data_IF_791743362809
#
_entry.id   IF_791743362809
#
_cell.length_a   1.000
_cell.length_b   1.000
_cell.length_c   1.000
_cell.angle_alpha   90.00
_cell.angle_beta   90.00
_cell.angle_gamma   90.00
#
_symmetry.space_group_name_H-M   'P 1'
#
loop_
_entity.id
_entity.type
_entity.pdbx_description
1 polymer ?
#
# COMPACT_ATOMS: atom_id res chain seq x y z
N UNK A 1 -10.22 -10.67 -11.42
CA UNK A 1 -8.87 -10.92 -11.45
C UNK A 1 -8.24 -11.57 -12.18
N UNK A 2 -7.98 -12.93 -11.81
CA UNK A 2 -6.94 -13.98 -12.43
C UNK A 2 -7.72 -13.79 -13.75
N UNK A 3 -9.21 -14.36 -13.42
CA UNK A 3 -9.84 -15.02 -14.90
C UNK A 3 -9.67 -13.84 -16.20
N UNK A 4 -9.92 -12.41 -15.65
CA UNK A 4 -9.48 -11.76 -16.77
C UNK A 4 -8.34 -11.84 -17.99
N UNK A 5 -7.56 -11.65 -16.93
CA UNK A 5 -5.55 -11.92 -17.59
C UNK A 5 -6.09 -13.16 -18.23
N UNK A 6 -6.12 -14.52 -17.10
CA UNK A 6 -6.21 -15.65 -18.28
C UNK A 6 -7.11 -15.64 -19.65
N UNK A 7 -8.18 -15.25 -19.66
CA UNK A 7 -9.13 -15.38 -20.64
C UNK A 7 -8.87 -14.34 -22.00
N UNK A 8 -7.69 -13.04 -21.45
CA UNK A 8 -7.15 -12.09 -22.20
C UNK A 8 -5.71 -12.62 -22.99
N UNK A 9 -5.53 -13.73 -22.24
CA UNK A 9 -3.96 -14.26 -22.64
C UNK A 9 -4.13 -14.82 -23.73
N UNK A 10 -5.20 -16.32 -22.88
CA UNK A 10 -5.82 -17.08 -24.27
C UNK A 10 -6.34 -16.68 -25.42
N UNK A 11 -7.46 -15.60 -25.53
CA UNK A 11 -7.97 -15.23 -26.40
C UNK A 11 -6.97 -14.50 -27.55
N UNK A 12 -5.73 -13.49 -27.00
CA UNK A 12 -4.39 -13.52 -28.01
C UNK A 12 -3.25 -14.71 -28.02
N UNK A 13 -3.46 -15.60 -27.85
CA UNK A 13 -2.21 -16.80 -28.09
C UNK A 13 -1.33 -16.34 -27.37
N UNK A 14 -1.58 -15.81 -26.32
CA UNK A 14 -0.07 -15.13 -25.59
C UNK A 14 0.03 -16.20 -24.13
N UNK A 15 1.02 -16.94 -24.67
CA UNK A 15 1.87 -18.06 -23.93
C UNK A 15 2.18 -18.13 -22.34
N UNK A 16 2.41 -16.88 -22.00
CA UNK A 16 2.79 -16.80 -21.02
C UNK A 16 2.22 -15.31 -20.50
N UNK A 17 1.23 -14.68 -19.62
CA UNK A 17 0.90 -13.39 -19.37
C UNK A 17 0.50 -13.37 -17.78
N UNK A 18 1.52 -12.85 -16.83
CA UNK A 18 1.00 -12.80 -15.50
C UNK A 18 1.09 -11.15 -15.05
N UNK A 19 1.28 -10.62 -14.13
CA UNK A 19 0.98 -9.57 -13.17
C UNK A 19 1.16 -9.87 -11.45
N UNK A 20 2.19 -9.16 -10.58
CA UNK A 20 2.29 -9.35 -9.70
C UNK A 20 0.85 -8.03 -9.09
N UNK A 21 0.13 -8.53 -8.06
CA UNK A 21 -0.44 -7.02 -7.51
C UNK A 21 -0.02 -6.70 -6.21
N UNK A 22 0.31 -5.41 -5.73
CA UNK A 22 0.37 -5.23 -4.08
C UNK A 22 -0.92 -4.03 -4.15
N UNK A 23 -1.63 -4.07 -3.08
CA UNK A 23 -2.74 -3.40 -2.62
C UNK A 23 -2.63 -2.57 -1.38
N UNK A 24 -3.17 -1.46 -1.22
CA UNK A 24 -3.65 -1.06 0.52
C UNK A 24 -4.95 -0.71 0.08
N UNK A 25 -5.69 -0.61 1.10
CA UNK A 25 -7.40 -0.95 1.25
C UNK A 25 -7.59 0.32 2.15
N UNK A 26 -7.90 1.28 2.23
CA UNK A 26 -8.23 2.18 3.34
C UNK A 26 -10.27 2.09 3.95
N UNK A 27 -10.47 1.26 4.85
CA UNK A 27 -11.46 1.53 5.30
C UNK A 27 -12.15 2.33 6.47
N UNK A 28 -13.42 2.16 7.26
CA UNK A 28 -13.34 3.21 8.26
C UNK A 28 -13.20 3.03 9.81
N UNK A 29 -12.66 0.99 9.94
CA UNK A 29 -12.14 0.63 10.83
C UNK A 29 -10.50 0.24 10.77
N UNK A 30 -9.79 -0.19 9.56
CA UNK A 30 -8.45 -0.79 9.23
C UNK A 30 -7.95 -0.06 7.83
N UNK A 31 -6.56 -0.91 7.81
CA UNK A 31 -5.85 -0.70 7.10
C UNK A 31 -5.76 -2.16 6.40
N UNK A 32 -6.30 -2.64 5.26
CA UNK A 32 -5.68 -4.33 4.34
C UNK A 32 -4.73 -4.02 3.67
N UNK A 33 -3.55 -4.69 3.51
CA UNK A 33 -2.54 -4.77 2.69
C UNK A 33 -2.90 -6.02 2.26
N UNK A 34 -2.84 -6.56 0.99
CA UNK A 34 -3.00 -7.78 0.08
C UNK A 34 -1.86 -7.18 -0.96
N UNK A 35 -1.52 -8.58 -1.10
CA UNK A 35 -0.39 -8.91 -2.07
C UNK A 35 -0.60 -10.14 -2.89
N UNK A 36 0.02 -10.31 -4.20
CA UNK A 36 0.32 -11.60 -5.10
C UNK A 36 1.23 -11.20 -5.56
N UNK A 37 2.17 -12.07 -5.84
CA UNK A 37 4.00 -12.00 -6.38
C UNK A 37 4.86 -11.57 -5.27
N UNK A 38 5.39 -10.63 -5.76
CA UNK A 38 6.90 -10.48 -4.87
C UNK A 38 7.29 -8.75 -4.97
N UNK A 39 6.32 -8.16 -5.84
CA UNK A 39 5.83 -6.67 -5.10
C UNK A 39 5.52 -6.39 -3.79
N UNK A 40 6.70 -6.00 -2.81
CA UNK A 40 5.96 -5.38 -1.55
C UNK A 40 5.41 -4.25 -1.02
N UNK A 41 4.75 -4.56 0.07
CA UNK A 41 4.49 -3.34 0.66
C UNK A 41 5.08 -3.17 2.42
N UNK A 42 5.31 -1.99 2.59
CA UNK A 42 6.13 -2.02 4.04
C UNK A 42 5.56 -1.00 4.65
N UNK A 43 5.69 -1.07 6.14
CA UNK A 43 5.17 0.18 6.90
C UNK A 43 6.56 0.79 7.21
N UNK A 44 6.63 2.25 7.28
CA UNK A 44 7.34 2.70 8.27
C UNK A 44 6.37 3.62 9.49
N UNK A 45 6.85 3.66 10.52
CA UNK A 45 6.13 3.94 11.88
C UNK A 45 6.96 3.96 13.33
N UNK A 46 7.32 5.16 13.56
CA UNK A 46 8.11 5.48 15.02
C UNK A 46 9.53 4.55 14.70
N UNK A 47 10.22 5.17 13.44
CA UNK A 47 11.48 4.83 12.58
C UNK A 47 12.17 3.32 12.99
N UNK A 48 10.84 2.39 13.08
CA UNK A 48 11.21 0.91 12.34
C UNK A 48 9.82 0.58 10.86
N UNK A 49 10.92 0.33 10.06
CA UNK A 49 10.35 0.07 8.58
C UNK A 49 10.56 -1.61 8.75
N UNK A 50 9.31 -2.63 8.66
CA UNK A 50 8.88 -3.47 8.16
C UNK A 50 8.11 -3.54 7.01
N UNK A 51 8.74 -4.95 6.35
CA UNK A 51 8.02 -5.47 5.25
C UNK A 51 6.75 -6.47 5.75
N UNK A 52 5.38 -5.79 5.38
CA UNK A 52 4.27 -6.04 5.84
C UNK A 52 3.71 -7.46 4.88
N UNK A 53 3.98 -7.48 3.85
CA UNK A 53 3.82 -8.06 2.44
C UNK A 53 4.49 -9.20 2.75
N UNK A 54 4.46 -10.54 1.84
CA UNK A 54 4.68 -11.69 2.02
C UNK A 54 5.11 -12.23 0.80
N UNK A 55 6.54 -12.29 -0.05
CA UNK A 55 6.67 -12.29 -0.87
C UNK A 55 6.30 -13.69 -1.77
N UNK A 56 5.98 -14.19 -2.45
CA UNK A 56 5.30 -15.22 -3.51
C UNK A 56 6.38 -15.98 -4.41
N UNK A 57 7.77 -16.48 -3.92
CA UNK A 57 8.73 -16.53 -4.71
C UNK A 57 9.09 -18.31 -3.70
N UNK A 58 9.75 -19.15 -4.73
CA UNK A 58 10.46 -20.55 -4.66
C UNK A 58 11.88 -19.87 -4.98
N UNK A 59 12.42 -20.37 -3.20
CA UNK A 59 13.37 -19.97 -2.57
C UNK A 59 14.18 -19.05 -2.58
N UNK A 60 15.29 -18.93 -1.68
CA UNK A 60 15.72 -17.55 -1.32
C UNK A 60 16.61 -16.64 -2.64
N UNK A 61 16.77 -15.93 -2.45
CA UNK A 61 17.54 -14.76 -3.96
C UNK A 61 19.25 -15.57 -3.98
N UNK A 62 19.05 -16.67 -4.48
CA UNK A 62 20.29 -17.38 -5.22
C UNK A 62 20.57 -16.99 -6.52
N UNK A 63 21.40 -16.05 -6.65
CA UNK A 63 21.77 -16.26 -8.42
C UNK A 63 20.72 -15.81 -9.27
N UNK A 64 19.57 -14.58 -8.81
CA UNK A 64 18.49 -13.84 -10.36
C UNK A 64 17.60 -13.73 -9.50
N UNK A 65 16.52 -13.44 -10.64
CA UNK A 65 15.29 -13.43 -10.34
C UNK A 65 14.68 -15.17 -9.80
N UNK A 66 13.90 -14.92 -8.54
CA UNK A 66 13.44 -16.27 -7.94
C UNK A 66 11.86 -16.43 -8.45
N UNK A 67 11.84 -17.55 -9.00
CA UNK A 67 10.36 -17.58 -9.80
C UNK A 67 9.48 -17.59 -8.80
N UNK A 68 7.92 -16.29 -9.72
CA UNK A 68 7.20 -16.70 -8.63
C UNK A 68 6.37 -18.08 -8.59
N UNK A 69 5.55 -17.63 -7.56
CA UNK A 69 4.91 -18.97 -6.87
C UNK A 69 3.43 -18.88 -6.77
N UNK A 70 2.74 -17.09 -7.46
CA UNK A 70 1.90 -16.73 -7.15
C UNK A 70 1.40 -15.43 -7.59
N UNK A 71 0.74 -15.23 -8.79
CA UNK A 71 0.69 -13.90 -9.68
C UNK A 71 -0.71 -14.19 -10.24
N UNK A 72 -1.79 -13.00 -10.67
CA UNK A 72 -2.44 -12.78 -11.57
C UNK A 72 -2.20 -13.46 -12.89
N UNK A 73 -2.77 -14.17 -13.88
CA UNK A 73 -2.76 -14.83 -15.12
C UNK A 73 -2.28 -16.25 -14.93
N UNK A 74 -2.13 -16.59 -13.63
CA UNK A 74 -1.83 -18.51 -12.98
C UNK A 74 -2.92 -19.21 -13.80
N UNK A 75 -2.62 -20.14 -14.33
CA UNK A 75 -3.46 -20.99 -14.69
C UNK A 75 -3.40 -22.29 -14.82
N UNK A 76 -2.65 -22.92 -13.79
CA UNK A 76 -2.89 -24.16 -13.16
C UNK A 76 -4.13 -24.47 -12.56
N UNK A 77 -4.89 -25.83 -13.20
CA UNK A 77 -6.39 -26.48 -12.78
C UNK A 77 -6.38 -26.44 -11.55
N UNK A 78 -5.74 -26.78 -10.66
CA UNK A 78 -5.32 -27.76 -9.15
C UNK A 78 -5.14 -26.93 -7.71
N UNK A 79 -4.31 -25.06 -8.51
CA UNK A 79 -3.65 -24.10 -7.47
C UNK A 79 -4.62 -22.95 -7.41
N UNK A 80 -5.29 -23.00 -6.48
CA UNK A 80 -5.91 -21.88 -5.98
C UNK A 80 -5.06 -21.06 -5.63
N UNK A 81 -5.48 -19.48 -6.09
CA UNK A 81 -4.49 -18.78 -5.91
C UNK A 81 -4.52 -18.16 -4.35
N UNK A 82 -3.97 -17.55 -3.61
CA UNK A 82 -3.96 -17.18 -2.02
C UNK A 82 -3.13 -16.51 -1.70
N UNK A 83 -3.61 -15.40 -1.88
CA UNK A 83 -3.21 -13.77 -1.58
C UNK A 83 -2.71 -13.68 -0.19
N UNK A 84 -1.61 -12.68 0.24
CA UNK A 84 -1.36 -12.65 1.66
C UNK A 84 -2.08 -11.59 2.05
N UNK A 85 -2.67 -11.63 3.12
CA UNK A 85 -3.61 -10.52 3.52
C UNK A 85 -3.56 -10.11 4.97
N UNK A 86 -3.29 -9.29 5.06
CA UNK A 86 -2.63 -8.91 6.86
C UNK A 86 -4.16 -7.22 6.94
N UNK A 87 -4.48 -7.48 8.01
CA UNK A 87 -5.37 -6.15 8.48
C UNK A 87 -4.58 -5.46 9.37
N UNK A 88 -4.64 -4.26 9.33
CA UNK A 88 -3.48 -3.04 10.40
C UNK A 88 -4.50 -2.05 10.70
N UNK A 89 -4.47 -1.61 12.17
CA UNK A 89 -5.31 -0.85 12.59
C UNK A 89 -4.74 0.46 12.54
N UNK A 90 -5.01 1.83 12.07
CA UNK A 90 -4.81 2.78 11.77
C UNK A 90 -3.57 3.90 13.35
N UNK A 91 -2.97 4.18 12.52
CA UNK A 91 -2.62 4.63 13.51
C UNK A 91 -1.51 5.86 12.33
N UNK A 92 -1.96 6.94 13.38
CA UNK A 92 -1.29 8.68 12.71
C UNK A 92 0.06 8.32 13.06
N UNK A 93 0.68 9.24 11.74
CA UNK A 93 2.01 8.85 11.71
C UNK A 93 2.73 8.26 11.09
N UNK A 94 2.08 6.93 10.85
CA UNK A 94 2.42 6.33 9.78
C UNK A 94 2.75 5.95 8.85
N UNK A 95 3.30 5.81 7.55
CA UNK A 95 3.39 5.48 6.47
C UNK A 95 3.81 4.06 5.89
N UNK A 96 3.05 4.39 4.33
CA UNK A 96 2.67 2.38 3.51
C UNK A 96 3.59 2.74 2.26
N UNK A 97 4.89 2.18 2.26
CA UNK A 97 5.84 2.28 0.64
C UNK A 97 5.62 1.14 0.34
N UNK A 98 4.63 0.90 -1.46
CA UNK A 98 4.34 -0.25 -2.20
C UNK A 98 5.36 0.09 -3.09
N UNK A 99 6.28 -1.13 -3.59
CA UNK A 99 6.60 -0.84 -4.41
C UNK A 99 7.05 -2.53 -5.55
N UNK A 100 7.70 -2.21 -6.25
CA UNK A 100 7.75 -3.35 -7.73
C UNK A 100 9.44 -3.77 -7.26
N UNK A 101 9.48 -4.77 -7.33
CA UNK A 101 10.87 -5.54 -7.36
C UNK A 101 12.16 -4.82 -7.68
N UNK A 102 11.76 -3.74 -8.80
CA UNK A 102 13.16 -3.07 -9.66
C UNK A 102 13.14 -1.98 -8.19
N UNK A 103 12.81 -1.50 -7.45
CA UNK A 103 13.02 -0.83 -6.36
C UNK A 103 13.89 -1.53 -5.39
N UNK A 104 13.14 -2.68 -4.81
CA UNK A 104 13.89 -3.79 -4.33
C UNK A 104 15.61 -4.54 -4.19
N UNK A 105 15.44 -4.63 -5.45
CA UNK A 105 16.86 -5.25 -6.22
C UNK A 105 17.73 -4.48 -6.45
N UNK A 106 17.20 -2.81 -6.03
CA UNK A 106 18.32 -1.86 -6.27
C UNK A 106 18.31 -1.39 -4.72
N UNK A 107 18.06 -1.37 -3.64
CA UNK A 107 18.07 -0.72 -2.64
C UNK A 107 17.63 -1.61 -1.46
N UNK A 108 18.27 -1.66 -0.45
CA UNK A 108 18.32 -2.25 0.88
C UNK A 108 16.80 -1.74 1.33
N UNK A 109 16.50 -2.59 1.90
CA UNK A 109 15.10 -2.44 3.43
C UNK A 109 15.83 -1.34 4.47
N UNK A 110 17.32 -1.57 4.52
CA UNK A 110 17.90 -0.41 5.30
C UNK A 110 18.12 1.04 4.59
N UNK A 111 18.47 0.95 3.38
CA UNK A 111 18.64 2.25 2.26
C UNK A 111 17.30 3.24 2.44
N UNK A 112 15.96 2.33 2.53
CA UNK A 112 14.85 2.83 2.07
C UNK A 112 14.15 3.01 3.86
N UNK A 113 14.49 2.76 4.34
CA UNK A 113 14.46 3.44 5.82
C UNK A 113 15.09 4.32 6.58
N UNK A 114 15.92 4.64 6.04
CA UNK A 114 16.54 6.08 6.09
C UNK A 114 16.71 6.63 5.28
N UNK A 115 15.64 6.63 4.26
CA UNK A 115 15.41 8.00 3.03
C UNK A 115 13.63 8.10 3.97
N UNK A 116 13.13 6.81 4.36
CA UNK A 116 12.14 7.48 5.68
C UNK A 116 11.71 8.24 6.30
N UNK A 117 13.12 7.50 7.02
CA UNK A 117 13.28 8.92 8.24
C UNK A 117 13.81 9.91 8.41
N UNK A 118 13.84 10.41 7.26
CA UNK A 118 14.25 11.75 7.06
C UNK A 118 12.80 12.80 6.91
N UNK A 119 13.08 14.09 7.20
CA UNK A 119 12.19 15.15 7.47
C UNK A 119 11.46 15.29 5.99
N UNK A 120 11.87 15.01 5.23
CA UNK A 120 11.63 15.59 3.74
C UNK A 120 10.41 15.25 3.25
N UNK A 121 9.75 15.64 2.51
CA UNK A 121 8.34 15.78 2.15
C UNK A 121 7.81 14.23 1.52
N UNK A 122 6.67 13.34 1.26
CA UNK A 122 6.32 12.41 0.56
C UNK A 122 7.11 12.37 -0.51
N UNK A 123 6.76 13.23 -1.26
CA UNK A 123 7.24 13.22 -3.09
C UNK A 123 8.65 13.52 -3.11
N UNK A 124 9.69 14.25 -2.26
CA UNK A 124 11.06 14.26 -2.24
C UNK A 124 11.43 12.86 -2.02
N UNK A 125 10.96 12.16 -0.99
CA UNK A 125 11.43 10.79 -0.37
C UNK A 125 11.07 9.86 -1.81
N UNK A 126 9.90 9.67 -2.55
CA UNK A 126 9.68 9.11 -3.60
C UNK A 126 10.84 9.05 -4.87
N UNK A 127 11.08 10.71 -4.92
CA UNK A 127 12.28 10.97 -6.17
C UNK A 127 13.19 10.18 -5.33
N UNK A 128 13.93 10.42 -4.71
CA UNK A 128 14.97 10.43 -3.97
C UNK A 128 15.19 8.36 -4.10
N UNK A 129 13.80 7.58 -3.73
CA UNK A 129 13.83 6.11 -4.08
C UNK A 129 13.61 5.84 -5.41
N UNK A 130 13.53 6.52 -6.31
CA UNK A 130 13.50 6.27 -7.85
C UNK A 130 14.83 6.52 -8.28
N UNK A 131 14.96 8.09 -7.73
CA UNK A 131 16.71 8.37 -8.53
C UNK A 131 17.98 7.53 -7.61
N UNK A 132 18.26 6.89 -6.52
CA UNK A 132 19.29 5.78 -6.35
C UNK A 132 18.63 4.33 -6.82
N UNK A 133 17.51 3.88 -7.09
CA UNK A 133 17.26 2.82 -7.91
C UNK A 133 17.52 3.12 -9.43
N UNK A 134 17.79 4.22 -9.91
CA UNK A 134 17.75 4.28 -11.26
C UNK A 134 19.38 4.62 -11.74
N UNK A 135 19.88 5.32 -10.58
CA UNK A 135 21.49 5.79 -10.45
C UNK A 135 22.39 4.23 -10.25
N UNK A 136 21.56 3.18 -9.78
CA UNK A 136 21.88 1.51 -9.25
C UNK A 136 22.13 0.75 -10.46
N UNK A 137 21.49 1.48 -11.52
CA UNK A 137 21.67 0.45 -13.02
C UNK A 137 20.32 0.37 -13.06
N UNK A 138 18.90 1.04 -12.47
CA UNK A 138 17.48 0.42 -12.83
C UNK A 138 17.16 -0.59 -14.32
N UNK A 139 17.56 -1.81 -13.70
CA UNK A 139 17.39 -2.80 -14.25
C UNK A 139 15.80 -3.50 -14.56
N UNK A 140 15.41 -3.00 -13.93
CA UNK A 140 13.64 -3.36 -14.49
C UNK A 140 12.99 -2.16 -14.08
N UNK A 141 11.61 -2.28 -14.48
CA UNK A 141 11.32 -1.02 -14.25
C UNK A 141 10.75 -0.99 -12.31
N UNK A 142 11.06 0.32 -12.28
CA UNK A 142 10.85 1.03 -11.12
C UNK A 142 9.40 1.76 -10.69
N UNK A 143 8.34 1.39 -9.92
CA UNK A 143 7.06 2.14 -9.61
C UNK A 143 7.32 1.67 -8.24
N UNK A 144 6.76 2.80 -7.82
CA UNK A 144 6.35 2.96 -6.27
C UNK A 144 5.33 3.83 -6.22
N UNK A 145 4.66 3.83 -4.52
CA UNK A 145 3.70 4.63 -4.03
C UNK A 145 3.64 4.66 -2.81
N UNK A 146 4.02 5.82 -2.19
CA UNK A 146 3.80 6.20 -0.84
C UNK A 146 3.05 6.82 0.12
N UNK A 147 2.12 6.01 0.64
CA UNK A 147 1.00 6.50 1.43
C UNK A 147 1.26 7.38 2.97
N UNK A 148 1.02 8.04 3.26
CA UNK A 148 0.86 8.69 4.60
C UNK A 148 -0.33 8.90 5.65
N UNK A 149 -0.27 8.65 6.47
CA UNK A 149 -1.28 8.65 7.41
C UNK A 149 -1.21 9.95 8.29
N UNK A 150 -2.09 11.25 7.92
CA UNK A 150 -2.06 11.82 8.95
C UNK A 150 -3.09 12.02 10.01
N UNK A 151 -2.54 12.55 11.41
CA UNK A 151 -2.96 12.78 12.74
C UNK A 151 -4.82 12.94 11.90
N UNK A 152 -5.86 12.21 12.05
CA UNK A 152 -7.11 12.50 12.57
C UNK A 152 -7.58 14.24 13.42
N UNK A 153 -7.37 15.53 13.22
CA UNK A 153 -7.70 16.35 13.63
C UNK A 153 -9.72 15.83 14.07
N UNK A 154 -9.66 15.46 14.98
CA UNK A 154 -11.20 15.20 15.60
C UNK A 154 -12.04 16.68 15.56
N UNK A 155 -12.46 17.20 14.20
CA UNK A 155 -13.56 18.24 14.80
C UNK A 155 -14.30 17.96 15.16
N UNK A 156 -14.32 18.16 16.42
CA UNK A 156 -15.62 18.32 17.67
C UNK A 156 -16.40 19.36 16.76
N UNK A 157 -17.20 19.12 16.38
CA UNK A 157 -18.66 19.77 16.50
C UNK A 157 -19.40 19.86 17.42
N UNK A 158 -18.40 20.99 18.67
CA UNK A 158 -19.40 21.43 19.75
C UNK A 158 -21.12 22.25 19.14
N UNK A 159 -22.16 21.10 19.31
CA UNK A 159 -23.25 21.35 19.07
C UNK A 159 -23.30 22.54 20.32
N UNK A 160 -22.97 23.73 20.41
CA UNK A 160 -23.80 24.47 21.25
C UNK A 160 -25.17 24.78 20.74
N UNK A 161 -25.96 23.68 21.86
CA UNK A 161 -27.43 24.84 21.78
C UNK A 161 -27.73 25.78 22.23
N UNK A 162 -28.04 26.69 21.10
CA UNK A 162 -28.64 27.80 21.81
C UNK A 162 -30.29 27.45 21.91
N UNK A 163 -30.24 27.21 23.00
CA UNK A 163 -31.46 27.56 23.95
C UNK A 163 -32.19 28.92 23.52
N UNK A 164 -33.26 28.60 22.93
CA UNK A 164 -34.02 30.11 22.39
C UNK A 164 -35.08 30.08 23.63
N UNK A 165 -34.87 30.81 24.33
CA UNK A 165 -35.90 31.47 25.49
C UNK A 165 -36.85 32.17 24.72
N UNK A 166 -37.96 31.28 24.72
CA UNK A 166 -39.40 31.83 23.86
C UNK A 166 -39.74 33.55 25.30
N UNK A 167 -39.65 34.09 24.62
CA UNK A 167 -40.12 35.38 25.68
C UNK A 167 -42.20 34.72 25.83
N UNK A 168 -42.32 34.96 27.01
CA UNK A 168 -43.78 34.88 27.85
C UNK A 168 -44.29 35.88 27.74
N UNK A 169 -45.04 35.88 26.71
CA UNK A 169 -45.84 37.58 26.19
C UNK A 169 -47.81 37.37 26.27
N UNK A 170 -48.03 37.13 27.20
CA UNK A 170 -49.93 37.92 27.66
C UNK A 170 -50.24 37.41 28.92
N UNK A 171 -50.41 38.01 29.70
CA UNK A 171 -51.52 38.43 30.53
C UNK A 171 -52.23 39.38 30.04
N UNK A 172 -53.89 39.42 29.72
CA UNK A 172 -54.55 40.29 29.49
C UNK A 172 -54.86 40.79 31.11
N UNK A 173 -54.87 42.19 31.17
CA UNK A 173 -55.51 43.14 32.05
C UNK A 173 -57.09 43.99 31.82
N UNK A 174 -57.71 43.40 32.84
CA UNK A 174 -58.82 44.36 32.66
C UNK A 174 -59.59 45.72 31.69
#
# INVERSE_FOLDING_TARGET
MNEAVCRYSNENCIRSMGTTMALLSFSEKAIYACNLGDSRIYRHFQGKFQQISTDHVIGGKMLGKAPLTQYLGFQEENMALEPSIVEIGYQPGSSYLICSDGVTDMLSDQELQKILDGTETAEEKVGKILEQALERGGRDNVTLVLAQISGYEKKIFSNAGQSATVPDGNKPGE
#
